data_IF_941891586121
#
_entry.id   IF_941891586121
#
_cell.length_a   1.000
_cell.length_b   1.000
_cell.length_c   1.000
_cell.angle_alpha   90.00
_cell.angle_beta   90.00
_cell.angle_gamma   90.00
#
_symmetry.space_group_name_H-M   'P 1'
#
loop_
_entity.id
_entity.type
_entity.pdbx_description
1 polymer ?
#
# COMPACT_ATOMS: atom_id res chain seq x y z
N UNK A 1 -33.99 21.66 -16.31
CA UNK A 1 -33.69 20.21 -17.24
C UNK A 1 -32.22 19.60 -16.99
N UNK A 2 -32.16 18.87 -15.74
CA UNK A 2 -30.50 19.19 -15.44
C UNK A 2 -29.71 18.02 -16.11
N UNK A 3 -28.35 19.26 -16.29
CA UNK A 3 -27.13 18.66 -17.11
C UNK A 3 -26.95 17.23 -16.50
N UNK A 4 -26.70 16.13 -17.35
CA UNK A 4 -26.16 14.84 -17.05
C UNK A 4 -24.66 15.28 -16.63
N UNK A 5 -24.54 14.68 -15.65
CA UNK A 5 -22.52 15.14 -15.19
C UNK A 5 -22.02 14.37 -16.32
N UNK A 6 -21.02 14.66 -17.13
CA UNK A 6 -20.11 14.82 -18.19
C UNK A 6 -19.23 12.92 -17.18
N UNK A 7 -19.39 11.81 -17.49
CA UNK A 7 -18.32 10.92 -17.09
C UNK A 7 -17.55 10.61 -17.89
N UNK A 8 -16.05 10.79 -17.15
CA UNK A 8 -15.37 10.15 -18.05
C UNK A 8 -14.78 9.09 -18.32
N UNK A 9 -14.08 8.36 -19.62
CA UNK A 9 -14.67 6.87 -20.35
C UNK A 9 -13.06 6.58 -19.19
N UNK A 10 -12.01 7.12 -18.24
CA UNK A 10 -11.92 6.31 -17.03
C UNK A 10 -12.74 6.24 -15.68
N UNK A 11 -13.73 6.97 -15.64
CA UNK A 11 -14.63 6.59 -14.56
C UNK A 11 -15.76 5.33 -14.90
N UNK A 12 -15.83 5.95 -15.94
CA UNK A 12 -16.85 4.17 -16.89
C UNK A 12 -16.08 2.95 -16.64
N UNK A 13 -14.91 3.01 -17.19
CA UNK A 13 -13.64 1.65 -16.58
C UNK A 13 -14.07 1.49 -15.36
N UNK A 14 -13.38 2.17 -14.30
CA UNK A 14 -13.44 1.94 -12.60
C UNK A 14 -14.74 1.45 -12.17
N UNK A 15 -15.63 1.74 -12.93
CA UNK A 15 -17.43 1.71 -12.52
C UNK A 15 -17.52 0.03 -13.16
N UNK A 16 -16.74 -0.41 -14.08
CA UNK A 16 -17.03 -1.99 -14.73
C UNK A 16 -16.12 -2.89 -14.05
N UNK A 17 -14.81 -2.08 -13.57
CA UNK A 17 -14.25 -3.21 -12.32
C UNK A 17 -14.13 -3.33 -11.29
N UNK A 18 -14.62 -2.16 -10.72
CA UNK A 18 -15.58 -2.30 -9.12
C UNK A 18 -16.61 -3.93 -9.22
N UNK A 19 -17.77 -3.47 -10.05
CA UNK A 19 -18.64 -4.13 -10.50
C UNK A 19 -17.99 -6.00 -10.98
N UNK A 20 -16.89 -6.31 -11.44
CA UNK A 20 -16.16 -6.97 -11.69
C UNK A 20 -15.60 -7.82 -10.24
N UNK A 21 -14.87 -7.16 -9.43
CA UNK A 21 -14.45 -7.34 -8.30
C UNK A 21 -14.98 -7.61 -6.85
N UNK A 22 -16.33 -7.58 -7.06
CA UNK A 22 -16.75 -7.26 -6.04
C UNK A 22 -16.67 -6.28 -5.04
N UNK A 23 -18.30 -5.87 -4.06
CA UNK A 23 -17.63 -4.93 -2.67
C UNK A 23 -16.63 -5.83 -2.24
N UNK A 24 -15.32 -4.85 -2.93
CA UNK A 24 -14.29 -4.93 -1.87
C UNK A 24 -14.42 -5.15 -0.34
N UNK A 25 -14.18 -6.45 0.27
CA UNK A 25 -13.75 -6.58 1.92
C UNK A 25 -12.79 -5.79 2.51
N UNK A 26 -12.85 -4.30 2.10
CA UNK A 26 -12.07 -3.28 3.09
C UNK A 26 -11.57 -3.15 4.88
N UNK A 27 -11.63 -4.43 5.18
CA UNK A 27 -11.09 -4.83 6.26
C UNK A 27 -9.52 -4.00 7.14
N UNK A 28 -9.98 -2.42 6.76
CA UNK A 28 -9.10 -1.91 6.95
C UNK A 28 -8.62 -1.48 8.44
N UNK A 29 -8.58 -2.63 9.43
CA UNK A 29 -8.12 -2.60 10.27
C UNK A 29 -6.33 -2.15 10.08
N UNK A 30 -6.07 -0.71 9.89
CA UNK A 30 -4.07 -0.59 9.42
C UNK A 30 -3.60 -0.10 10.30
N UNK A 31 -3.52 -1.66 11.76
CA UNK A 31 -2.98 -1.17 13.28
C UNK A 31 -2.19 -2.24 13.41
N UNK A 32 -1.27 -2.13 14.28
CA UNK A 32 -0.61 -3.43 14.77
C UNK A 32 -1.75 -3.98 15.70
N UNK A 33 -1.84 -5.44 14.49
CA UNK A 33 -2.50 -6.22 15.07
C UNK A 33 -2.52 -6.94 16.12
N UNK A 34 -3.55 -6.12 17.27
CA UNK A 34 -3.00 -6.90 18.75
C UNK A 34 -3.55 -8.14 19.04
N UNK A 35 -2.71 -8.52 19.38
CA UNK A 35 -2.31 -10.58 20.03
C UNK A 35 -3.69 -11.32 19.48
N UNK A 36 -4.00 -11.67 18.22
CA UNK A 36 -5.21 -12.28 17.76
C UNK A 36 -4.87 -14.43 18.49
N UNK A 37 -5.80 -14.59 19.06
CA UNK A 37 -6.33 -16.21 19.16
C UNK A 37 -5.95 -16.44 17.90
N UNK A 38 -4.90 -17.28 17.48
CA UNK A 38 -3.92 -18.14 16.15
C UNK A 38 -5.36 -18.39 15.67
N UNK A 39 -5.48 -18.60 14.14
CA UNK A 39 -6.51 -19.07 13.23
C UNK A 39 -6.17 -20.75 13.17
N UNK A 40 -7.03 -21.41 13.10
CA UNK A 40 -6.87 -22.53 13.15
C UNK A 40 -6.14 -23.01 11.73
N UNK A 41 -5.38 -24.31 11.47
CA UNK A 41 -4.81 -24.42 10.22
C UNK A 41 -5.71 -24.66 9.00
N UNK A 42 -5.47 -24.35 8.08
CA UNK A 42 -6.36 -24.12 6.58
C UNK A 42 -7.70 -23.81 6.57
N UNK A 43 -7.42 -22.47 7.38
CA UNK A 43 -8.78 -21.28 7.34
C UNK A 43 -8.68 -20.28 6.39
N UNK A 44 -7.44 -20.11 5.84
CA UNK A 44 -8.02 -18.87 4.67
C UNK A 44 -8.06 -19.54 2.99
N UNK A 45 -8.75 -18.88 2.66
CA UNK A 45 -8.32 -19.12 0.89
C UNK A 45 -7.20 -18.50 0.17
N UNK A 46 -6.90 -17.04 0.79
CA UNK A 46 -6.04 -16.18 0.23
C UNK A 46 -5.36 -15.60 1.47
N UNK A 47 -3.50 -15.52 1.05
CA UNK A 47 -3.03 -14.90 2.27
C UNK A 47 -2.36 -13.99 1.63
N UNK A 48 -2.57 -12.36 2.22
CA UNK A 48 -1.20 -11.58 1.43
C UNK A 48 -0.60 -11.33 2.74
N UNK A 49 0.84 -11.38 2.65
CA UNK A 49 2.02 -11.29 3.53
C UNK A 49 3.10 -10.04 2.97
N UNK A 50 2.42 -8.76 3.33
CA UNK A 50 3.37 -7.63 3.08
C UNK A 50 4.08 -7.53 4.26
N UNK A 51 5.13 -8.50 4.40
CA UNK A 51 6.53 -8.58 5.28
C UNK A 51 7.49 -7.04 5.31
N UNK A 52 7.52 -7.04 6.93
CA UNK A 52 8.46 -5.53 6.77
C UNK A 52 9.93 -5.47 6.01
N UNK A 53 10.29 -4.67 4.79
CA UNK A 53 11.10 -4.97 4.14
C UNK A 53 12.41 -3.90 4.23
N UNK A 54 13.19 -4.11 3.48
CA UNK A 54 14.41 -2.30 3.66
C UNK A 54 14.02 -1.72 3.06
N UNK A 55 12.93 -1.39 2.52
CA UNK A 55 12.69 -0.49 1.45
C UNK A 55 13.30 0.00 -0.21
N UNK A 56 15.00 -0.69 0.11
CA UNK A 56 15.88 -0.34 -1.05
C UNK A 56 14.97 -0.39 -2.84
N UNK A 57 14.72 -1.02 -2.52
CA UNK A 57 13.78 -1.10 -4.14
C UNK A 57 13.21 0.05 -4.37
N UNK A 58 12.40 1.03 -3.63
CA UNK A 58 11.83 2.07 -3.81
C UNK A 58 12.32 3.01 -4.61
N UNK A 59 11.49 3.53 -5.60
CA UNK A 59 12.37 4.39 -6.45
C UNK A 59 11.44 5.85 -6.34
N UNK A 60 11.95 6.75 -6.80
CA UNK A 60 13.57 7.27 -7.01
C UNK A 60 14.70 6.91 -5.80
N UNK A 61 15.64 6.39 -5.90
CA UNK A 61 16.90 6.16 -5.59
C UNK A 61 17.22 7.15 -4.66
N UNK A 62 16.80 8.06 -4.01
CA UNK A 62 17.77 9.48 -3.48
C UNK A 62 18.16 8.04 -2.28
N UNK A 63 19.67 8.24 -2.60
CA UNK A 63 20.82 7.83 -1.55
C UNK A 63 20.43 7.75 -0.33
N UNK A 64 20.47 6.52 0.54
CA UNK A 64 20.44 6.72 2.22
C UNK A 64 21.24 8.00 2.69
N UNK A 65 20.94 9.05 2.72
CA UNK A 65 21.53 10.29 3.54
C UNK A 65 22.13 9.99 4.19
N UNK A 66 22.33 8.93 5.25
CA UNK A 66 22.54 8.58 6.76
C UNK A 66 24.29 8.70 6.58
N UNK A 67 25.09 7.59 5.54
CA UNK A 67 26.38 7.64 5.14
C UNK A 67 27.10 9.02 4.86
N UNK A 68 26.16 9.96 3.88
CA UNK A 68 26.46 11.39 3.22
C UNK A 68 26.76 12.36 4.40
N UNK A 69 25.59 12.41 5.42
CA UNK A 69 26.11 13.30 6.78
C UNK A 69 26.98 12.93 7.71
N UNK A 70 27.30 11.95 7.90
CA UNK A 70 28.40 11.98 8.51
C UNK A 70 29.63 12.15 7.84
N UNK A 71 30.04 11.71 6.58
CA UNK A 71 30.91 11.81 5.82
C UNK A 71 31.14 13.81 5.82
N UNK A 72 29.75 14.76 5.63
CA UNK A 72 29.81 16.13 5.97
C UNK A 72 30.18 16.40 7.26
N UNK A 73 30.05 15.50 8.10
CA UNK A 73 31.00 16.38 9.67
C UNK A 73 32.15 15.79 9.65
N UNK A 74 32.61 15.15 9.09
CA UNK A 74 34.05 14.63 9.75
C UNK A 74 35.09 15.80 8.29
N UNK A 75 34.40 16.41 7.48
CA UNK A 75 35.05 17.37 6.53
C UNK A 75 35.21 18.57 6.75
N UNK A 76 34.82 19.10 8.51
CA UNK A 76 34.75 20.02 9.20
C UNK A 76 35.55 19.99 10.70
N UNK A 77 36.72 19.45 10.51
CA UNK A 77 37.59 19.88 11.41
C UNK A 77 39.43 19.75 10.91
#
# INVERSE_FOLDING_TARGET
>A
MGKGRYTSKAELRKQSRLMKNGPGKNQLTCGRVNKCEGFSPNSFDRVLLDAPCSALGLRPRLFAAESLFDWLKLGKE
#
